data_IF_607456319455
#
_entry.id   IF_607456319455
#
_cell.length_a   1.000
_cell.length_b   1.000
_cell.length_c   1.000
_cell.angle_alpha   90.00
_cell.angle_beta   90.00
_cell.angle_gamma   90.00
#
_symmetry.space_group_name_H-M   'P 1'
#
loop_
_entity.id
_entity.type
_entity.pdbx_description
1 polymer ?
#
# COMPACT_ATOMS: atom_id res chain seq x y z
N UNK A 1 -13.33 -7.55 4.25
CA UNK A 1 -12.11 -6.39 3.37
C UNK A 1 -11.90 -7.18 1.88
N UNK A 2 -11.55 -6.40 0.62
CA UNK A 2 -10.79 -7.19 -0.31
C UNK A 2 -9.59 -6.22 -0.64
N UNK A 3 -8.42 -7.12 -0.58
CA UNK A 3 -7.06 -6.22 -0.87
C UNK A 3 -6.50 -6.76 -1.98
N UNK A 4 -6.29 -5.54 -3.03
CA UNK A 4 -5.63 -5.73 -4.13
C UNK A 4 -4.27 -5.12 -3.68
N UNK A 5 -3.34 -5.63 -4.32
CA UNK A 5 -1.51 -5.37 -3.81
C UNK A 5 -1.03 -5.00 -5.34
N UNK A 6 -0.30 -3.98 -5.34
CA UNK A 6 0.84 -3.80 -6.70
C UNK A 6 2.43 -3.62 -6.34
N UNK A 7 2.62 -4.90 -5.42
CA UNK A 7 4.29 -4.93 -5.35
C UNK A 7 5.18 -4.21 -6.53
N UNK A 8 6.41 -4.32 -6.08
CA UNK A 8 7.64 -4.09 -6.81
C UNK A 8 8.66 -5.29 -6.04
N UNK A 9 9.34 -5.72 -6.91
CA UNK A 9 10.37 -6.66 -5.66
C UNK A 9 11.38 -6.42 -7.12
N UNK A 10 12.79 -6.69 -6.26
CA UNK A 10 14.17 -6.69 -7.38
C UNK A 10 14.51 -7.59 -7.33
N UNK A 11 14.56 -7.84 -8.66
CA UNK A 11 15.50 -9.07 -9.73
C UNK A 11 16.31 -8.71 -9.93
N UNK A 12 17.92 -9.41 -9.94
CA UNK A 12 19.03 -9.54 -11.24
C UNK A 12 18.55 -10.17 -11.85
N UNK A 13 19.13 -9.13 -12.93
CA UNK A 13 18.53 -10.20 -14.16
C UNK A 13 20.24 -10.97 -14.73
N UNK A 14 20.50 -11.22 -15.63
CA UNK A 14 21.62 -12.45 -16.16
C UNK A 14 22.77 -11.58 -16.09
N UNK A 15 22.49 -10.36 -16.65
CA UNK A 15 23.58 -9.14 -16.13
C UNK A 15 24.08 -8.70 -15.27
N UNK A 16 23.56 -9.57 -14.02
CA UNK A 16 23.66 -8.91 -12.41
C UNK A 16 23.18 -7.56 -11.92
N UNK A 17 22.26 -6.91 -13.27
CA UNK A 17 21.74 -5.34 -12.90
C UNK A 17 20.15 -5.71 -12.18
N UNK A 18 20.22 -4.77 -10.79
CA UNK A 18 18.84 -4.72 -10.15
C UNK A 18 17.15 -4.40 -10.86
N UNK A 19 16.48 -5.13 -11.16
CA UNK A 19 15.59 -4.50 -12.55
C UNK A 19 13.87 -5.08 -11.46
N UNK A 20 13.65 -3.77 -10.72
CA UNK A 20 12.16 -4.08 -9.99
C UNK A 20 11.05 -4.62 -10.94
N UNK A 21 10.47 -5.55 -10.62
CA UNK A 21 9.45 -6.74 -11.02
C UNK A 21 8.46 -5.93 -10.74
N UNK A 22 6.61 -5.91 -11.56
CA UNK A 22 5.95 -5.73 -10.47
C UNK A 22 5.30 -7.19 -10.21
N UNK A 23 4.91 -7.51 -8.74
CA UNK A 23 4.20 -8.60 -8.34
C UNK A 23 2.74 -8.29 -8.02
N UNK A 24 2.54 -8.55 -9.20
CA UNK A 24 0.61 -7.98 -9.33
C UNK A 24 0.17 -9.36 -8.79
N UNK A 25 -0.63 -9.46 -7.94
CA UNK A 25 -1.74 -10.34 -7.94
C UNK A 25 -2.54 -10.47 -9.03
N UNK A 26 -3.10 -11.87 -9.25
CA UNK A 26 -4.09 -12.04 -10.64
C UNK A 26 -5.30 -11.99 -10.25
N UNK A 27 -5.37 -12.35 -8.60
CA UNK A 27 -6.39 -12.26 -8.29
C UNK A 27 -6.63 -11.96 -6.03
N UNK A 28 -7.30 -10.93 -6.10
CA UNK A 28 -7.72 -10.16 -5.09
C UNK A 28 -8.41 -11.58 -4.16
N UNK A 29 -7.69 -11.28 -2.60
CA UNK A 29 -8.12 -12.09 -1.44
C UNK A 29 -8.57 -11.37 -0.30
N UNK A 30 -10.08 -11.83 0.36
CA UNK A 30 -10.65 -11.14 1.21
C UNK A 30 -9.56 -11.33 2.16
N UNK A 31 -10.02 -10.08 3.51
CA UNK A 31 -9.48 -10.13 4.97
C UNK A 31 -10.69 -10.08 5.50
N UNK A 32 -10.71 -10.90 6.47
CA UNK A 32 -11.62 -10.81 7.84
C UNK A 32 -11.30 -9.66 8.76
N UNK A 33 -11.54 -8.89 9.13
CA UNK A 33 -11.48 -7.82 10.36
C UNK A 33 -12.76 -7.46 10.89
N UNK A 34 -12.73 -7.17 12.11
CA UNK A 34 -13.86 -6.70 12.71
C UNK A 34 -13.48 -5.04 12.87
N UNK A 35 -14.33 -4.46 13.07
CA UNK A 35 -14.71 -3.16 13.76
C UNK A 35 -14.43 -3.09 14.86
N UNK A 36 -13.31 -1.79 15.32
CA UNK A 36 -12.90 -1.41 16.82
C UNK A 36 -12.02 -2.29 17.28
N UNK A 37 -12.12 -3.89 17.13
CA UNK A 37 -11.02 -5.04 17.35
C UNK A 37 -9.56 -4.72 16.65
N UNK A 38 -9.56 -4.15 15.82
CA UNK A 38 -8.46 -4.21 14.61
C UNK A 38 -7.57 -2.49 15.00
N UNK A 39 -6.86 -2.54 15.50
CA UNK A 39 -5.87 -1.25 15.26
C UNK A 39 -5.25 -1.10 14.08
N UNK A 40 -4.72 0.19 14.03
CA UNK A 40 -3.72 0.21 12.52
C UNK A 40 -2.41 -0.85 12.23
N UNK A 41 -1.75 -1.03 13.35
CA UNK A 41 -0.83 -1.71 12.91
C UNK A 41 -1.17 -2.61 12.80
N UNK A 42 -2.22 -3.23 13.92
CA UNK A 42 -2.88 -5.11 14.00
C UNK A 42 -3.52 -5.15 12.41
N UNK A 43 -3.99 -4.07 11.93
CA UNK A 43 -4.20 -4.41 10.09
C UNK A 43 -3.35 -4.55 9.00
N UNK A 44 -2.00 -3.95 9.30
CA UNK A 44 -0.94 -3.79 8.84
C UNK A 44 -0.13 -5.01 9.07
N UNK A 45 -0.70 -5.58 9.58
CA UNK A 45 0.33 -7.13 10.32
C UNK A 45 -0.75 -8.35 9.78
N UNK A 46 -2.04 -8.32 9.52
CA UNK A 46 -3.49 -8.70 9.41
C UNK A 46 -2.72 -9.27 7.78
N UNK A 47 -2.35 -7.90 6.96
CA UNK A 47 -2.08 -7.58 5.48
C UNK A 47 -0.84 -7.99 5.41
N UNK A 48 0.20 -7.86 5.71
CA UNK A 48 1.33 -8.96 5.50
C UNK A 48 1.16 -10.25 5.63
N UNK A 49 0.98 -10.51 7.00
CA UNK A 49 0.70 -12.08 6.72
C UNK A 49 -0.27 -12.92 5.73
N UNK A 50 -1.31 -11.95 5.25
CA UNK A 50 -2.18 -12.72 4.22
C UNK A 50 -1.32 -12.62 2.80
N UNK A 51 -0.68 -11.50 2.66
CA UNK A 51 0.18 -11.16 1.55
C UNK A 51 1.18 -12.30 1.22
N UNK A 52 1.83 -12.83 2.71
CA UNK A 52 3.27 -13.86 2.85
C UNK A 52 2.46 -15.02 2.59
N UNK A 53 1.04 -15.41 2.60
CA UNK A 53 0.57 -16.97 3.04
C UNK A 53 0.29 -17.04 1.34
N UNK A 54 -0.04 -15.62 0.50
CA UNK A 54 -0.53 -16.13 -0.82
C UNK A 54 0.64 -16.04 -1.92
N UNK A 55 1.80 -15.37 -1.41
CA UNK A 55 3.18 -14.63 -2.18
C UNK A 55 4.11 -14.84 -1.43
N UNK A 56 5.06 -15.84 -1.08
CA UNK A 56 6.14 -15.63 -0.35
C UNK A 56 7.17 -14.78 -0.37
N UNK A 57 7.16 -14.55 0.89
CA UNK A 57 8.83 -13.34 1.23
C UNK A 57 7.80 -11.59 1.01
N UNK A 58 6.55 -11.49 0.64
CA UNK A 58 6.02 -10.13 0.68
C UNK A 58 5.38 -9.64 1.68
N UNK A 59 5.58 -10.25 2.55
CA UNK A 59 5.19 -10.16 4.44
C UNK A 59 5.84 -9.20 4.75
N UNK A 60 7.57 -9.48 4.57
CA UNK A 60 8.40 -8.87 4.71
C UNK A 60 9.19 -7.43 4.39
N UNK A 61 8.16 -7.75 3.15
CA UNK A 61 8.48 -6.44 2.23
C UNK A 61 7.26 -4.97 2.62
N UNK A 62 5.92 -6.01 2.69
CA UNK A 62 4.81 -5.09 3.49
C UNK A 62 5.58 -4.35 4.66
N UNK A 63 6.01 -5.22 5.84
CA UNK A 63 6.23 -4.48 7.16
C UNK A 63 7.40 -3.56 7.25
N UNK A 64 8.52 -3.90 6.25
CA UNK A 64 9.65 -2.98 5.99
C UNK A 64 8.96 -1.26 5.44
N UNK A 65 7.85 -2.04 4.29
CA UNK A 65 7.45 -0.14 4.41
C UNK A 65 6.36 0.50 5.29
N UNK A 66 6.51 -0.33 5.90
CA UNK A 66 5.40 0.43 7.69
C UNK A 66 6.71 1.01 8.54
N UNK A 67 7.58 0.71 8.80
CA UNK A 67 8.88 0.92 9.01
C UNK A 67 9.57 2.14 8.89
N UNK A 68 9.35 2.24 7.25
CA UNK A 68 10.50 3.14 6.80
C UNK A 68 9.42 4.25 6.53
N UNK A 69 9.83 5.23 6.80
CA UNK A 69 8.97 6.69 6.54
C UNK A 69 8.94 7.22 5.28
N UNK A 70 10.12 7.00 4.47
CA UNK A 70 10.06 7.33 2.91
C UNK A 70 9.26 6.36 2.40
N UNK A 71 8.62 5.49 2.87
CA UNK A 71 7.54 4.40 2.53
C UNK A 71 6.07 4.64 2.66
N UNK A 72 5.91 5.57 3.69
CA UNK A 72 4.86 6.09 4.22
C UNK A 72 3.85 7.09 3.16
N UNK A 73 3.19 5.94 2.55
CA UNK A 73 2.08 6.34 1.65
C UNK A 73 1.92 5.57 0.70
N UNK A 74 1.99 3.95 0.90
CA UNK A 74 1.55 2.79 0.00
C UNK A 74 0.43 2.31 -0.03
N UNK A 75 -0.73 2.91 1.25
CA UNK A 75 -1.54 2.21 1.38
C UNK A 75 -2.72 3.12 0.59
N UNK A 76 -3.58 2.92 -0.23
CA UNK A 76 -4.90 3.28 -0.81
C UNK A 76 -5.96 2.69 -0.51
N UNK A 77 -6.71 3.76 0.33
CA UNK A 77 -8.49 3.07 0.80
C UNK A 77 -8.95 3.32 -0.25
N UNK A 78 -10.23 2.72 -0.41
CA UNK A 78 -11.78 3.16 -1.32
C UNK A 78 -12.41 1.67 -0.71
N UNK A 79 -13.64 2.50 -0.92
CA UNK A 79 -15.15 2.20 -0.56
C UNK A 79 -16.42 1.87 -1.74
N UNK A 80 -16.37 0.29 -2.43
CA UNK A 80 -17.19 0.41 -3.39
C UNK A 80 -18.76 1.90 -2.95
N UNK A 81 -18.68 1.88 -4.17
CA UNK A 81 -20.10 2.84 -4.41
C UNK A 81 -20.32 3.67 -3.20
N UNK A 82 -18.93 4.53 -2.96
CA UNK A 82 -19.52 5.52 -1.86
C UNK A 82 -18.38 6.40 -2.69
N UNK A 83 -18.63 7.95 -3.14
CA UNK A 83 -18.22 8.53 -4.02
C UNK A 83 -17.18 8.92 -3.81
N UNK A 84 -17.16 9.92 -2.53
CA UNK A 84 -15.68 10.37 -1.75
C UNK A 84 -14.57 9.51 -1.93
N UNK A 85 -14.83 8.20 -1.61
CA UNK A 85 -14.01 6.69 -1.21
C UNK A 85 -13.89 6.29 -3.08
N UNK A 86 -13.87 6.83 -3.54
CA UNK A 86 -13.47 6.22 -4.87
C UNK A 86 -11.88 5.83 -5.08
N UNK A 87 -11.65 4.32 -6.05
CA UNK A 87 -10.68 4.51 -6.29
C UNK A 87 -9.28 6.22 -6.99
N UNK A 88 -9.85 6.41 -7.42
CA UNK A 88 -8.90 7.64 -8.06
C UNK A 88 -9.19 8.74 -7.22
N UNK A 89 -9.72 8.81 -6.14
CA UNK A 89 -9.38 9.69 -4.86
C UNK A 89 -8.05 9.61 -4.16
N UNK A 90 -7.13 8.18 -4.41
CA UNK A 90 -5.98 8.43 -3.66
C UNK A 90 -5.75 8.25 -2.50
N UNK A 91 -7.14 8.28 -1.66
CA UNK A 91 -7.10 8.13 -0.07
C UNK A 91 -5.95 7.27 0.36
N UNK A 92 -5.21 7.94 0.90
CA UNK A 92 -3.71 7.03 1.59
C UNK A 92 -4.03 7.19 3.48
N UNK A 93 -3.69 5.21 3.35
CA UNK A 93 -3.78 5.37 5.00
C UNK A 93 -2.34 5.32 5.25
N UNK A 94 -2.20 6.30 5.94
CA UNK A 94 -0.61 6.74 6.40
C UNK A 94 -0.56 7.37 7.80
N UNK A 95 -1.50 7.21 8.90
CA UNK A 95 -2.23 7.45 9.78
C UNK A 95 -3.31 6.92 10.30
N UNK A 96 -3.17 6.52 11.69
CA UNK A 96 -4.05 5.82 12.52
C UNK A 96 -5.52 6.50 11.96
N UNK A 97 -5.18 7.65 12.31
CA UNK A 97 -6.86 8.70 11.92
C UNK A 97 -7.27 8.50 10.60
N UNK A 98 -6.67 8.71 9.42
CA UNK A 98 -7.08 8.04 7.85
C UNK A 98 -7.94 7.05 7.68
N UNK A 99 -7.44 5.66 8.60
CA UNK A 99 -7.33 4.63 8.94
C UNK A 99 -9.32 4.61 9.79
N UNK A 100 -9.15 4.98 10.78
CA UNK A 100 -10.29 5.11 11.48
C UNK A 100 -11.51 6.31 10.53
N UNK A 101 -10.83 7.21 10.17
CA UNK A 101 -12.02 7.81 9.03
C UNK A 101 -12.41 6.76 7.80
N UNK A 102 -11.63 6.05 7.30
CA UNK A 102 -11.61 4.88 5.97
C UNK A 102 -12.83 4.09 6.74
N UNK A 103 -12.79 3.45 8.01
CA UNK A 103 -13.65 2.62 8.34
C UNK A 103 -15.06 3.15 8.79
N UNK A 104 -15.16 4.46 9.77
CA UNK A 104 -15.86 4.82 9.84
C UNK A 104 -16.92 5.33 8.66
N UNK A 105 -16.43 6.04 7.63
CA UNK A 105 -17.16 6.12 6.66
C UNK A 105 -17.68 5.09 5.43
N UNK A 106 -16.67 4.31 5.84
CA UNK A 106 -17.93 2.38 5.44
C UNK A 106 -19.15 1.97 6.65
N UNK A 107 -18.53 2.19 7.60
CA UNK A 107 -19.84 1.76 8.59
C UNK A 107 -20.71 2.70 8.66
N UNK A 108 -21.26 4.27 8.17
CA UNK A 108 -22.17 5.31 7.94
C UNK A 108 -22.57 4.87 6.10
N UNK A 109 -21.82 4.46 6.00
CA UNK A 109 -22.05 4.01 4.50
C UNK A 109 -22.78 2.20 4.36
N UNK A 110 -22.96 1.65 5.60
CA UNK A 110 -23.84 0.75 5.51
C UNK A 110 -22.79 -0.66 4.69
N UNK A 111 -21.45 -0.32 4.63
CA UNK A 111 -20.86 -0.97 3.80
C UNK A 111 -20.07 -2.18 4.42
N UNK A 112 -20.37 -3.48 4.27
CA UNK A 112 -19.40 -4.64 4.84
C UNK A 112 -18.13 -5.05 4.31
N UNK A 113 -18.28 -4.34 2.95
CA UNK A 113 -16.77 -4.94 2.16
C UNK A 113 -15.93 -3.38 1.87
N UNK A 114 -14.98 -3.38 2.25
CA UNK A 114 -14.41 -2.27 1.70
C UNK A 114 -12.73 -2.73 1.16
N UNK A 115 -12.33 -1.75 0.20
CA UNK A 115 -10.85 -2.10 -0.59
C UNK A 115 -9.85 -1.78 -0.08
N UNK A 116 -8.53 -1.98 -0.05
CA UNK A 116 -7.17 -1.68 0.02
C UNK A 116 -6.19 -2.01 -0.92
N UNK A 117 -5.78 -1.12 -1.37
CA UNK A 117 -4.86 -1.51 -2.70
C UNK A 117 -3.46 -0.80 -1.87
N UNK A 118 -2.53 -1.72 -1.63
CA UNK A 118 -0.83 -1.61 -1.57
C UNK A 118 -0.24 -1.23 -2.71
N UNK A 119 -0.02 0.03 -2.89
CA UNK A 119 0.77 0.63 -3.99
C UNK A 119 2.50 0.48 -3.57
N UNK A 120 3.22 0.02 -3.75
CA UNK A 120 4.76 0.62 -3.62
C UNK A 120 4.96 1.57 -5.10
N UNK A 121 5.85 2.37 -4.81
CA UNK A 121 6.30 3.21 -6.05
C UNK A 121 7.30 2.44 -6.71
N UNK A 122 7.22 2.08 -7.87
CA UNK A 122 8.72 1.84 -8.53
C UNK A 122 9.80 2.38 -8.02
N UNK A 123 10.78 1.52 -7.57
CA UNK A 123 11.96 2.35 -6.49
C UNK A 123 12.91 2.67 -7.88
N UNK A 124 12.60 2.72 -9.33
CA UNK A 124 13.11 3.05 -10.34
C UNK A 124 12.60 4.22 -10.89
N UNK A 125 11.54 4.72 -10.37
CA UNK A 125 10.95 6.13 -10.62
C UNK A 125 11.31 6.89 -9.63
N UNK A 126 10.91 6.10 -8.18
CA UNK A 126 11.58 7.13 -6.94
C UNK A 126 13.27 7.40 -7.20
N UNK A 127 14.00 6.61 -7.92
CA UNK A 127 15.75 6.75 -7.57
C UNK A 127 15.63 8.40 -8.67
N UNK A 128 14.76 8.23 -9.83
CA UNK A 128 14.94 9.76 -10.97
C UNK A 128 14.19 10.87 -10.12
N UNK A 129 12.95 10.65 -9.17
CA UNK A 129 12.39 11.98 -8.73
C UNK A 129 13.66 12.65 -7.51
N UNK A 130 14.15 11.51 -6.76
CA UNK A 130 15.13 11.81 -6.10
C UNK A 130 16.44 12.75 -6.74
N UNK A 131 17.12 12.08 -7.65
CA UNK A 131 17.49 13.09 -8.57
C UNK A 131 17.36 14.22 -9.36
N UNK A 132 16.13 14.24 -9.59
CA UNK A 132 15.52 15.40 -10.15
C UNK A 132 15.40 16.31 -8.68
N UNK A 133 14.99 16.27 -7.23
CA UNK A 133 14.49 16.98 -5.97
C UNK A 133 16.32 17.65 -6.17
N UNK A 134 17.21 16.57 -5.98
CA UNK A 134 18.31 17.01 -6.02
C UNK A 134 19.15 18.07 -6.82
N UNK A 135 18.81 17.65 -8.64
CA UNK A 135 19.11 18.53 -9.23
C UNK A 135 18.51 20.13 -8.97
N UNK A 136 17.40 20.14 -8.41
CA UNK A 136 16.55 21.31 -8.35
C UNK A 136 16.76 21.95 -7.02
N UNK A 137 17.26 21.39 -6.17
CA UNK A 137 17.70 21.98 -4.77
C UNK A 137 19.09 22.54 -4.96
N UNK A 138 19.91 22.11 -5.98
CA UNK A 138 21.05 22.94 -6.26
C UNK A 138 21.14 23.69 -7.16
N UNK A 139 19.75 24.21 -7.80
CA UNK A 139 19.90 25.52 -8.22
C UNK A 139 18.96 26.71 -7.75
N UNK A 140 18.65 26.46 -6.46
CA UNK A 140 18.33 27.39 -5.23
C UNK A 140 19.09 27.86 -4.15
N UNK A 141 20.47 27.17 -4.64
CA UNK A 141 21.51 27.45 -3.21
C UNK A 141 22.63 28.08 -4.04
#
# INVERSE_FOLDING_TARGET
>A
MIIGFKLFTSLKNKKKQKIWVPVSLDSNFPIHMTMGQTCFSKFQELVAAACNKNFAKTGPVILKSIEDPKTKGYWVASIPCVEDWKKSNNHWLINPENYKCWLESAFDSKRKVVNVTVKMPNPADAKKQALKEDLLAKQEA
#
